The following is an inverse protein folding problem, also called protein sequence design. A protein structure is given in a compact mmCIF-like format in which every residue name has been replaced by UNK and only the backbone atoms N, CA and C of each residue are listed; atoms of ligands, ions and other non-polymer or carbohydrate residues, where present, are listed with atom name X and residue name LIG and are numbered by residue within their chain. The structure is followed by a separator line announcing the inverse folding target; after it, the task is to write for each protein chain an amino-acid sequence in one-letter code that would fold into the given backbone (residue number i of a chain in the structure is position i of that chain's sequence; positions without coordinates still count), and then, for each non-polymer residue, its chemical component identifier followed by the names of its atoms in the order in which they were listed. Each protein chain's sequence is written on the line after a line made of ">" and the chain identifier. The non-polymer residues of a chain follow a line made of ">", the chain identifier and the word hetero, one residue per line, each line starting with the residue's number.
data_IF_145148496832
#
_entry.id   IF_145148496832
#
_cell.length_a   1.000
_cell.length_b   1.000
_cell.length_c   1.000
_cell.angle_alpha   90.00
_cell.angle_beta   90.00
_cell.angle_gamma   90.00
#
_symmetry.space_group_name_H-M   'P 1'
#
loop_
_entity.id
_entity.type
_entity.pdbx_description
1 polymer ?
#
# COMPACT_ATOMS: atom_id res chain seq x y z
N UNK A 1 1.38 -16.82 5.34
CA UNK A 1 1.09 -18.04 5.90
C UNK A 1 1.96 -18.90 5.40
N UNK A 2 2.64 -20.12 6.10
CA UNK A 2 3.63 -21.05 6.16
C UNK A 2 2.49 -22.53 5.86
N UNK A 3 2.59 -23.21 4.93
CA UNK A 3 1.79 -24.32 4.97
C UNK A 3 2.25 -25.51 6.20
N UNK A 4 1.20 -25.96 6.67
CA UNK A 4 1.58 -27.12 7.67
C UNK A 4 1.59 -28.32 7.52
N UNK A 5 1.24 -28.66 5.91
CA UNK A 5 1.51 -29.72 4.80
C UNK A 5 1.32 -29.53 3.53
N UNK A 6 2.04 -30.37 2.62
CA UNK A 6 2.19 -30.13 1.20
C UNK A 6 1.77 -31.40 0.58
N UNK A 7 0.76 -31.70 -0.61
CA UNK A 7 1.18 -32.72 -1.34
C UNK A 7 1.86 -33.51 -1.92
N UNK A 8 1.96 -34.81 -2.01
CA UNK A 8 2.91 -35.69 -2.56
C UNK A 8 3.63 -34.72 -3.11
N UNK A 9 2.49 -34.56 -4.84
CA UNK A 9 3.07 -34.13 -6.04
C UNK A 9 3.57 -32.68 -5.89
N UNK A 10 2.72 -31.93 -4.89
CA UNK A 10 3.74 -30.49 -5.16
C UNK A 10 4.71 -30.44 -4.50
N UNK A 11 5.16 -31.11 -3.03
CA UNK A 11 6.28 -31.58 -2.47
C UNK A 11 7.62 -31.93 -3.31
N UNK A 12 7.26 -33.01 -4.30
CA UNK A 12 8.04 -33.44 -5.54
C UNK A 12 8.00 -32.21 -6.44
N UNK A 13 7.28 -31.49 -6.94
CA UNK A 13 7.83 -30.48 -7.83
C UNK A 13 8.95 -29.44 -7.22
N UNK A 14 8.39 -29.25 -5.55
CA UNK A 14 9.09 -27.72 -5.08
C UNK A 14 11.03 -28.67 -4.90
N UNK A 15 11.01 -29.94 -4.72
CA UNK A 15 12.00 -30.43 -4.47
C UNK A 15 13.32 -30.44 -6.03
N UNK A 16 12.07 -30.65 -7.46
CA UNK A 16 12.42 -30.88 -8.40
C UNK A 16 13.15 -29.21 -9.09
N UNK A 17 11.91 -27.94 -8.72
CA UNK A 17 12.45 -26.75 -8.55
C UNK A 17 13.85 -26.38 -7.65
N UNK A 18 14.21 -26.70 -6.45
CA UNK A 18 15.41 -27.08 -5.99
C UNK A 18 16.77 -27.33 -6.09
N UNK A 19 16.09 -28.41 -6.98
CA UNK A 19 17.06 -29.28 -7.77
C UNK A 19 17.86 -28.48 -9.00
N UNK A 20 17.32 -28.12 -9.53
CA UNK A 20 17.76 -26.71 -10.87
C UNK A 20 18.32 -25.69 -10.17
N UNK A 21 17.77 -25.09 -9.02
CA UNK A 21 18.56 -24.15 -8.74
C UNK A 21 19.50 -24.07 -7.81
N UNK A 22 19.73 -25.33 -7.24
CA UNK A 22 21.07 -25.64 -6.71
C UNK A 22 22.22 -25.87 -8.04
N UNK A 23 21.86 -26.07 -9.10
CA UNK A 23 22.50 -26.81 -10.16
C UNK A 23 23.34 -25.32 -10.43
N UNK A 24 22.15 -24.28 -11.04
CA UNK A 24 22.07 -23.43 -11.44
C UNK A 24 22.47 -22.15 -10.60
N UNK A 25 22.98 -21.81 -9.26
CA UNK A 25 23.54 -20.89 -8.30
C UNK A 25 24.77 -21.38 -7.71
N UNK A 26 25.53 -20.60 -7.43
CA UNK A 26 26.61 -20.71 -7.14
C UNK A 26 26.61 -20.98 -5.86
N UNK A 27 28.06 -21.10 -4.67
CA UNK A 27 28.21 -21.49 -3.53
C UNK A 27 26.95 -21.34 -2.08
N UNK A 28 26.52 -20.04 -2.30
CA UNK A 28 25.72 -19.56 -1.25
C UNK A 28 24.56 -20.36 -1.41
N UNK A 29 23.94 -19.74 -3.03
CA UNK A 29 22.87 -20.15 -2.81
C UNK A 29 22.54 -21.91 -3.15
N UNK A 30 23.57 -22.83 -3.95
CA UNK A 30 23.46 -24.52 -3.52
C UNK A 30 23.54 -24.81 -2.10
N UNK A 31 23.90 -24.12 -1.31
CA UNK A 31 23.64 -24.72 0.16
C UNK A 31 22.69 -24.35 0.81
N UNK A 32 21.97 -23.48 -0.08
CA UNK A 32 20.70 -22.97 0.09
C UNK A 32 19.77 -23.89 -0.23
N UNK A 33 19.61 -24.21 -1.48
CA UNK A 33 18.72 -25.18 -1.55
C UNK A 33 18.79 -26.85 -1.78
N UNK A 34 20.47 -26.81 -1.33
CA UNK A 34 20.30 -28.68 -1.15
C UNK A 34 19.54 -28.99 0.38
N UNK A 35 19.76 -27.48 1.53
CA UNK A 35 18.68 -27.55 2.71
C UNK A 35 17.65 -27.81 2.52
N UNK A 36 17.04 -26.98 1.64
CA UNK A 36 15.73 -27.18 1.20
C UNK A 36 14.94 -27.99 0.93
N UNK A 37 15.85 -29.05 -0.48
CA UNK A 37 15.56 -30.22 -0.66
C UNK A 37 15.06 -31.16 0.36
N UNK A 38 16.26 -31.10 1.25
CA UNK A 38 16.67 -32.32 2.66
C UNK A 38 15.06 -32.05 3.17
N UNK A 39 14.89 -30.64 3.56
CA UNK A 39 13.71 -30.62 4.76
C UNK A 39 12.09 -30.82 3.97
N UNK A 40 12.40 -30.78 2.68
CA UNK A 40 10.80 -31.49 1.60
C UNK A 40 10.82 -32.70 1.34
N UNK A 41 12.05 -33.29 1.24
CA UNK A 41 12.30 -34.97 0.89
C UNK A 41 12.26 -35.76 2.37
N UNK A 42 12.29 -35.17 3.52
CA UNK A 42 12.20 -35.88 4.71
C UNK A 42 11.24 -35.47 5.27
N UNK A 43 10.19 -34.63 4.65
CA UNK A 43 9.12 -34.05 5.00
C UNK A 43 8.77 -33.30 6.69
N UNK A 44 10.38 -32.56 7.01
CA UNK A 44 10.14 -31.92 8.07
C UNK A 44 9.04 -30.29 8.37
N UNK A 45 7.37 -30.93 8.35
CA UNK A 45 6.83 -29.79 8.55
C UNK A 45 7.38 -28.28 9.51
N UNK A 46 8.08 -28.99 10.55
CA UNK A 46 8.24 -27.77 11.27
C UNK A 46 9.42 -27.12 11.03
N UNK A 47 10.01 -27.48 9.61
CA UNK A 47 11.23 -26.51 9.23
C UNK A 47 10.64 -26.21 7.87
N UNK A 48 9.46 -25.98 7.00
CA UNK A 48 8.59 -25.53 5.92
C UNK A 48 8.93 -24.13 6.31
N UNK A 49 8.73 -23.48 7.16
CA UNK A 49 9.38 -21.93 7.06
C UNK A 49 10.61 -21.37 6.16
N UNK A 50 11.76 -21.93 6.96
CA UNK A 50 13.09 -22.47 5.88
C UNK A 50 13.27 -22.23 4.33
N UNK A 51 12.31 -22.97 4.01
CA UNK A 51 11.44 -23.05 2.33
C UNK A 51 10.88 -22.05 2.16
N UNK A 52 9.42 -21.66 3.20
CA UNK A 52 8.90 -20.18 2.32
C UNK A 52 9.45 -18.55 2.81
N UNK A 53 10.56 -18.70 3.43
CA UNK A 53 10.98 -17.70 4.38
C UNK A 53 10.93 -16.18 3.24
N UNK A 54 11.01 -16.32 1.81
CA UNK A 54 10.50 -15.48 1.00
C UNK A 54 9.23 -14.78 0.83
N UNK A 55 8.32 -15.63 1.21
CA UNK A 55 7.23 -14.85 0.62
C UNK A 55 6.44 -13.91 1.80
N UNK A 56 6.23 -12.91 1.68
CA UNK A 56 5.48 -11.76 2.56
C UNK A 56 3.97 -11.93 2.90
N UNK A 57 3.35 -11.72 3.82
CA UNK A 57 2.37 -11.71 3.78
C UNK A 57 1.36 -11.02 2.46
N UNK A 58 -0.44 -11.90 1.74
CA UNK A 58 -0.60 -11.43 0.62
C UNK A 58 -1.49 -9.78 1.16
N UNK A 59 -0.76 -9.03 0.11
CA UNK A 59 -1.85 -7.54 0.72
C UNK A 59 -3.26 -7.84 -0.44
N UNK A 60 -4.27 -7.82 0.68
CA UNK A 60 -5.53 -7.76 0.15
C UNK A 60 -6.31 -6.97 -1.37
N UNK A 61 -6.15 -6.89 -2.61
CA UNK A 61 -7.18 -6.21 -3.85
C UNK A 61 -7.75 -4.99 -2.69
N UNK A 62 -8.75 -5.21 -1.36
CA UNK A 62 -9.17 -4.43 -0.73
C UNK A 62 -8.18 -3.07 -0.30
N UNK A 63 -6.98 -2.92 -0.14
CA UNK A 63 -6.06 -2.38 0.69
C UNK A 63 -5.76 -1.49 -0.49
N UNK A 64 -5.04 -2.59 -1.90
CA UNK A 64 -4.95 -1.65 -2.90
C UNK A 64 -5.79 -0.26 -3.35
N UNK A 65 -7.10 -0.83 -3.50
CA UNK A 65 -8.11 -0.10 -3.78
C UNK A 65 -8.31 0.97 -2.90
N UNK A 66 -8.38 1.03 -1.88
CA UNK A 66 -8.00 1.59 -1.07
C UNK A 66 -7.31 2.70 -1.08
N UNK A 67 -6.01 2.38 -0.99
CA UNK A 67 -4.46 3.32 -1.27
C UNK A 67 -5.02 3.96 -2.60
N UNK A 68 -4.96 3.48 -3.60
CA UNK A 68 -5.47 3.71 -4.93
C UNK A 68 -6.26 5.03 -5.36
N UNK A 69 -7.56 4.66 -4.37
CA UNK A 69 -8.25 5.95 -4.35
C UNK A 69 -8.19 7.22 -3.39
N UNK A 70 -7.50 6.49 -2.26
CA UNK A 70 -7.02 7.92 -1.26
C UNK A 70 -6.11 8.65 -2.15
N UNK A 71 -5.00 7.96 -3.01
CA UNK A 71 -3.71 8.39 -3.66
C UNK A 71 -4.84 9.24 -4.63
N UNK A 72 -5.71 9.04 -5.33
CA UNK A 72 -6.14 9.36 -6.87
C UNK A 72 -6.92 11.03 -5.60
N UNK A 73 -8.11 10.88 -5.05
CA UNK A 73 -8.63 11.55 -4.22
C UNK A 73 -8.14 13.02 -4.05
N UNK A 74 -6.30 12.51 -2.98
CA UNK A 74 -5.86 13.69 -3.10
C UNK A 74 -4.90 14.17 -3.74
N UNK A 75 -4.88 13.73 -5.49
CA UNK A 75 -4.25 14.17 -6.47
C UNK A 75 -4.87 15.17 -7.34
N UNK A 76 -6.45 14.89 -6.69
CA UNK A 76 -7.38 15.50 -7.32
C UNK A 76 -7.98 17.08 -6.74
N UNK A 77 -7.32 17.21 -5.33
CA UNK A 77 -7.66 18.17 -4.09
C UNK A 77 -6.16 18.80 -5.02
N UNK A 78 -4.71 18.17 -5.05
CA UNK A 78 -3.97 19.05 -5.48
C UNK A 78 -4.28 19.67 -6.39
N UNK A 79 -4.18 19.34 -7.41
CA UNK A 79 -5.21 19.95 -9.09
C UNK A 79 -5.97 20.88 -8.63
N UNK A 80 -6.89 20.92 -8.08
CA UNK A 80 -8.20 21.64 -7.61
C UNK A 80 -7.56 22.61 -7.26
N UNK A 81 -6.74 23.00 -6.14
CA UNK A 81 -5.84 23.81 -5.28
C UNK A 81 -4.83 25.14 -6.22
N UNK A 82 -4.42 24.36 -7.11
CA UNK A 82 -3.41 24.77 -8.46
C UNK A 82 -4.49 25.10 -8.82
N UNK A 83 -5.34 25.53 -8.92
CA UNK A 83 -6.74 26.27 -10.33
C UNK A 83 -7.55 27.44 -9.46
N UNK A 84 -7.47 27.70 -8.24
CA UNK A 84 -7.58 28.10 -7.52
C UNK A 84 -6.99 29.76 -7.46
N UNK A 85 -7.79 30.88 -7.37
CA UNK A 85 -6.78 32.02 -7.16
C UNK A 85 -6.60 32.39 -5.53
N UNK A 86 -5.22 33.32 -5.56
CA UNK A 86 -4.81 33.61 -4.36
C UNK A 86 -5.60 34.13 -3.21
N UNK A 87 -6.92 35.06 -3.92
CA UNK A 87 -7.91 35.45 -2.61
C UNK A 87 -9.20 34.07 -2.11
N UNK A 88 -9.04 33.11 -2.97
CA UNK A 88 -9.61 31.60 -2.41
C UNK A 88 -8.77 30.68 -1.62
N UNK A 89 -7.54 31.13 -2.06
CA UNK A 89 -6.76 30.14 -1.41
C UNK A 89 -6.23 30.88 0.32
N UNK A 90 -6.57 32.01 0.45
CA UNK A 90 -6.27 32.47 1.71
C UNK A 90 -7.65 32.42 2.60
N UNK A 91 -8.71 31.96 1.83
CA UNK A 91 -9.86 31.60 2.59
C UNK A 91 -9.92 30.16 3.17
N UNK A 92 -9.19 29.48 2.76
CA UNK A 92 -9.14 27.80 3.04
C UNK A 92 -8.16 27.36 3.94
N UNK A 93 -8.31 26.67 4.78
CA UNK A 93 -7.36 26.16 5.50
C UNK A 93 -6.85 24.86 4.69
N UNK A 94 -5.99 24.99 3.73
CA UNK A 94 -5.35 24.03 2.90
C UNK A 94 -4.53 23.00 3.36
N UNK A 95 -3.82 23.25 4.99
CA UNK A 95 -3.03 22.38 5.54
C UNK A 95 -3.76 21.64 5.81
N UNK A 96 -5.09 21.37 6.44
CA UNK A 96 -5.68 20.36 6.58
C UNK A 96 -6.29 19.36 5.49
N UNK A 97 -6.08 19.85 4.15
CA UNK A 97 -5.98 18.92 3.08
C UNK A 97 -4.93 18.38 2.30
N UNK A 98 -3.88 18.83 3.09
CA UNK A 98 -2.55 17.92 2.94
C UNK A 98 -2.25 16.30 3.25
N UNK A 99 -1.64 15.35 1.87
CA UNK A 99 -1.73 14.00 2.54
C UNK A 99 -0.85 13.75 3.27
N UNK A 100 -0.82 13.03 4.42
CA UNK A 100 -0.14 12.43 5.53
C UNK A 100 0.75 11.31 5.59
N UNK A 101 0.43 10.39 4.39
CA UNK A 101 0.92 9.20 4.68
C UNK A 101 -0.24 8.22 4.90
N UNK A 102 0.46 6.70 5.38
CA UNK A 102 -0.37 6.20 6.47
C UNK A 102 1.37 5.81 7.31
N UNK A 103 -0.20 5.44 9.03
CA UNK A 103 0.83 4.56 9.48
C UNK A 103 1.45 3.43 9.08
N UNK A 104 2.80 3.80 9.82
CA UNK A 104 3.97 2.55 9.33
C UNK A 104 3.57 1.43 10.05
N UNK A 105 3.24 1.57 10.99
CA UNK A 105 2.68 -0.01 12.21
C UNK A 105 1.19 -0.51 11.45
N UNK A 106 0.44 0.06 10.43
CA UNK A 106 -0.13 -0.46 9.88
C UNK A 106 0.33 -0.70 8.32
N UNK A 107 1.54 -1.86 8.37
CA UNK A 107 2.26 -1.78 7.19
C UNK A 107 1.59 -2.36 6.06
N UNK A 108 0.46 -2.78 5.69
CA UNK A 108 -0.35 -2.84 4.60
C UNK A 108 -0.26 -1.83 3.36
N UNK A 109 -1.23 -0.54 4.58
CA UNK A 109 -1.26 0.41 3.48
C UNK A 109 -0.09 1.30 3.52
N UNK A 110 0.86 1.64 4.01
CA UNK A 110 2.31 2.27 4.16
C UNK A 110 2.84 1.82 3.07
N UNK A 111 2.87 0.25 3.00
CA UNK A 111 3.74 -0.87 1.84
C UNK A 111 3.07 -0.96 0.36
N UNK A 112 2.29 -0.58 0.40
CA UNK A 112 1.44 -0.67 -0.62
C UNK A 112 1.54 0.40 -1.19
N UNK A 113 1.00 1.98 -0.44
CA UNK A 113 1.61 3.26 -0.65
C UNK A 113 3.42 3.11 -1.42
N UNK A 114 3.47 2.70 -0.33
CA UNK A 114 5.80 3.35 -1.17
C UNK A 114 5.81 2.45 -2.52
N UNK A 115 5.03 1.35 -2.42
CA UNK A 115 5.53 0.48 -3.32
C UNK A 115 4.73 1.33 -5.14
N UNK A 116 3.58 1.48 -4.83
CA UNK A 116 2.82 2.39 -5.66
C UNK A 116 3.70 4.01 -6.02
N UNK A 117 4.09 4.71 -5.14
CA UNK A 117 4.89 5.99 -5.32
C UNK A 117 6.42 5.77 -6.13
N UNK A 118 7.19 4.78 -4.99
CA UNK A 118 8.49 4.73 -5.68
C UNK A 118 8.88 3.38 -6.27
N UNK A 119 8.21 2.77 -6.56
CA UNK A 119 8.59 1.65 -7.52
C UNK A 119 7.64 1.66 -8.76
N UNK A 120 6.54 1.82 -8.90
CA UNK A 120 5.86 2.29 -9.73
C UNK A 120 5.79 3.49 -10.37
N UNK A 121 6.57 4.40 -9.85
CA UNK A 121 6.05 5.65 -10.31
C UNK A 121 4.97 6.29 -10.76
N UNK A 122 4.01 5.93 -10.19
CA UNK A 122 2.55 6.47 -9.90
C UNK A 122 2.63 7.64 -8.60
N UNK A 123 1.64 8.45 -8.85
CA UNK A 123 1.76 9.78 -7.72
C UNK A 123 2.68 10.19 -7.80
N UNK A 124 3.76 10.79 -8.71
CA UNK A 124 5.13 11.45 -8.40
C UNK A 124 5.26 12.64 -7.70
N UNK A 125 3.89 13.27 -7.47
CA UNK A 125 3.52 14.74 -6.54
C UNK A 125 4.63 13.94 -5.16
N UNK A 126 4.47 12.83 -4.53
CA UNK A 126 4.83 12.63 -3.43
C UNK A 126 5.92 11.41 -3.19
N UNK A 127 6.91 11.59 -4.41
CA UNK A 127 8.38 11.15 -4.46
C UNK A 127 9.14 11.98 -3.68
N UNK A 128 9.76 10.75 -3.18
CA UNK A 128 10.83 11.45 -2.12
C UNK A 128 10.52 12.26 -0.91
N UNK A 129 9.06 12.37 -0.36
CA UNK A 129 8.24 13.13 0.75
C UNK A 129 8.27 12.00 1.77
N UNK A 130 8.63 12.28 3.04
CA UNK A 130 8.61 11.64 4.30
C UNK A 130 6.72 11.36 4.15
N UNK A 131 6.05 9.79 4.03
CA UNK A 131 4.44 9.91 4.21
C UNK A 131 4.71 8.87 5.08
N UNK A 132 5.29 8.73 6.34
CA UNK A 132 4.87 8.29 7.45
C UNK A 132 4.11 9.42 8.56
N UNK A 133 2.51 8.69 8.61
CA UNK A 133 1.82 9.18 9.06
C UNK A 133 2.20 9.16 10.42
N UNK A 134 2.26 10.34 11.52
CA UNK A 134 2.73 10.40 13.25
C UNK A 134 1.32 9.83 14.06
N UNK A 135 -0.02 10.39 13.23
CA UNK A 135 -1.35 10.49 13.82
C UNK A 135 -1.60 9.02 14.11
N UNK A 136 -2.57 8.76 15.14
CA UNK A 136 -3.09 7.37 15.58
C UNK A 136 -4.13 7.24 14.34
N UNK A 137 -4.68 7.92 13.62
CA UNK A 137 -5.45 6.87 12.54
C UNK A 137 -5.65 8.01 11.54
N UNK A 138 -4.66 7.90 10.44
CA UNK A 138 -5.16 9.15 9.01
C UNK A 138 -5.95 8.23 7.97
N UNK A 139 -6.79 7.34 8.82
CA UNK A 139 -7.25 6.46 7.83
C UNK A 139 -8.98 6.92 7.86
N UNK A 140 -9.67 7.60 9.18
CA UNK A 140 -10.67 8.18 10.00
C UNK A 140 -10.61 9.30 9.35
N UNK A 141 -9.66 10.06 8.66
CA UNK A 141 -9.85 11.42 7.80
C UNK A 141 -10.09 10.78 6.79
N UNK A 142 -9.07 10.31 6.42
CA UNK A 142 -9.16 9.52 4.51
C UNK A 142 -10.70 8.83 4.25
N UNK A 143 -11.93 8.48 5.20
CA UNK A 143 -12.40 8.03 5.20
C UNK A 143 -13.64 8.55 5.27
N UNK A 144 -13.78 9.73 5.78
CA UNK A 144 -14.70 11.09 5.96
C UNK A 144 -14.70 12.17 4.39
N UNK A 145 -13.09 12.21 4.04
CA UNK A 145 -12.79 12.68 2.71
C UNK A 145 -13.42 11.89 1.41
N UNK A 146 -13.36 10.75 1.50
CA UNK A 146 -14.05 9.50 0.44
C UNK A 146 -15.16 9.77 0.39
N UNK A 147 -15.88 9.93 1.59
CA UNK A 147 -17.73 10.18 1.42
C UNK A 147 -17.84 11.29 0.51
N UNK A 148 -17.12 12.48 0.74
CA UNK A 148 -17.52 13.58 -0.18
C UNK A 148 -16.96 13.52 -1.49
N UNK A 149 -15.96 12.51 -1.61
CA UNK A 149 -15.13 12.29 -3.04
C UNK A 149 -15.99 11.87 -3.91
N UNK A 150 -16.71 10.33 -2.82
CA UNK A 150 -17.78 9.52 -3.82
C UNK A 150 -18.76 10.23 -4.22
N UNK A 151 -19.66 11.39 -3.68
CA UNK A 151 -20.44 12.06 -4.46
C UNK A 151 -19.97 12.48 -5.87
N UNK A 152 -18.85 13.17 -5.64
CA UNK A 152 -18.46 14.11 -6.64
C UNK A 152 -18.21 13.01 -7.61
N UNK A 153 -17.79 11.82 -7.70
CA UNK A 153 -17.45 11.14 -9.07
C UNK A 153 -18.31 10.66 -9.41
N UNK A 154 -19.84 10.40 -8.84
CA UNK A 154 -21.11 9.95 -9.26
C UNK A 154 -21.27 11.49 -9.86
N UNK A 155 -21.01 12.91 -9.75
CA UNK A 155 -21.54 13.96 -10.70
C UNK A 155 -20.68 13.74 -11.75
N UNK A 156 -19.38 13.29 -11.54
CA UNK A 156 -18.36 13.24 -13.12
C UNK A 156 -18.08 14.72 -13.40
N UNK A 157 -17.93 15.42 -11.93
CA UNK A 157 -16.94 16.84 -12.01
C UNK A 157 -15.47 16.02 -12.34
N UNK A 158 -14.82 17.55 -12.66
CA UNK A 158 -12.94 17.12 -13.07
C UNK A 158 -12.15 17.76 -12.06
N UNK A 159 -12.90 18.87 -11.45
CA UNK A 159 -11.87 19.87 -10.63
C UNK A 159 -13.02 19.88 -9.21
N UNK A 160 -12.50 20.41 -7.85
CA UNK A 160 -13.45 21.07 -6.62
C UNK A 160 -13.48 22.17 -7.14
N UNK A 161 -14.32 23.08 -6.84
CA UNK A 161 -14.27 24.29 -6.36
C UNK A 161 -13.86 24.88 -5.07
N UNK A 162 -14.21 26.08 -4.68
CA UNK A 162 -13.87 26.86 -3.70
C UNK A 162 -14.74 26.42 -2.29
N UNK A 163 -15.90 25.79 -2.88
CA UNK A 163 -17.45 25.49 -1.98
C UNK A 163 -17.30 24.04 -2.06
N UNK A 164 -16.69 22.83 -2.92
CA UNK A 164 -16.26 22.09 -2.22
C UNK A 164 -15.28 21.51 -1.91
N UNK A 165 -14.31 22.15 -1.88
CA UNK A 165 -13.07 21.91 -0.98
C UNK A 165 -12.87 22.59 0.32
N UNK A 166 -14.01 23.25 0.74
CA UNK A 166 -14.48 23.69 2.21
C UNK A 166 -15.37 22.61 2.83
N UNK A 167 -15.94 21.89 1.73
CA UNK A 167 -16.70 20.80 2.65
C UNK A 167 -16.13 19.70 2.84
N UNK A 168 -14.57 19.28 1.89
CA UNK A 168 -13.82 18.24 2.57
C UNK A 168 -12.93 19.10 3.67
N UNK A 169 -12.48 20.48 4.11
CA UNK A 169 -12.35 21.11 5.24
C UNK A 169 -13.21 21.04 6.80
N UNK A 170 -14.42 21.02 6.57
CA UNK A 170 -15.23 21.21 7.39
C UNK A 170 -15.89 19.55 7.63
N UNK A 171 -15.56 18.49 7.26
CA UNK A 171 -15.51 17.07 7.44
C UNK A 171 -14.67 16.54 8.00
N UNK A 172 -13.32 17.23 8.24
CA UNK A 172 -11.97 16.51 8.95
C UNK A 172 -11.95 17.65 10.00
N UNK A 173 -12.17 19.05 10.19
CA UNK A 173 -12.17 19.37 11.20
C UNK A 173 -13.68 19.17 12.21
N UNK A 174 -14.54 18.17 12.01
CA UNK A 174 -15.89 17.64 13.15
C UNK A 174 -15.29 16.66 13.66
N UNK A 175 -13.41 16.24 13.75
CA UNK A 175 -13.00 15.11 13.96
C UNK A 175 -11.84 15.89 15.33
N UNK A 176 -11.32 16.89 15.35
CA UNK A 176 -10.87 17.24 16.36
C UNK A 176 -11.11 17.78 17.61
N UNK A 177 -12.67 18.09 17.87
CA UNK A 177 -13.86 17.82 18.52
C UNK A 177 -14.18 16.64 19.93
#
# INVERSE_FOLDING_TARGET
>A
MIPETISLVDRQLLINQCKILSVLGDGQDKALYERRIEILEKGYTGLYQKVFNTLYEEVPISTYQEVDTILKMYSRINDSIRLLSDQDKELLDLGSLEFEGFDANNGMHYYMMSYLVDRMDEYLEYKGRELKSHTNSPLTKYNKMLQIHSEFMHLKKEHYSTTDLQKFIEAVKANME
#
